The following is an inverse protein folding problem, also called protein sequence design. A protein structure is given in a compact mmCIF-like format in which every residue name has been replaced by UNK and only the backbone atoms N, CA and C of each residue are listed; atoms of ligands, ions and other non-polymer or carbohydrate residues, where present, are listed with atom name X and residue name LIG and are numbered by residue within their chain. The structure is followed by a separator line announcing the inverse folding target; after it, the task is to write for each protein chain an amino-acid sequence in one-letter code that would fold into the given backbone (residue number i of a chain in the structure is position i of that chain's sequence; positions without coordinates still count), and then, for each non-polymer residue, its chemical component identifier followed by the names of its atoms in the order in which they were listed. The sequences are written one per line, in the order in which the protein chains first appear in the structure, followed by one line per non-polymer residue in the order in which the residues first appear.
data_IF_459632190037
#
_entry.id   IF_459632190037
#
_cell.length_a   1.000
_cell.length_b   1.000
_cell.length_c   1.000
_cell.angle_alpha   90.00
_cell.angle_beta   90.00
_cell.angle_gamma   90.00
#
_symmetry.space_group_name_H-M   'P 1'
#
loop_
_entity.id
_entity.type
_entity.pdbx_description
1 polymer ?
#
# COMPACT_ATOMS: atom_id res chain seq x y z
N UNK A 1 8.52 -6.11 -10.20
CA UNK A 1 8.11 -7.15 -9.93
C UNK A 1 6.66 -8.21 -10.65
N UNK A 2 5.97 -7.84 -10.22
CA UNK A 2 4.21 -8.28 -10.84
C UNK A 2 4.50 -8.63 -12.62
N UNK A 3 4.91 -7.82 -13.35
CA UNK A 3 5.48 -8.04 -14.45
C UNK A 3 5.91 -9.16 -14.61
N UNK A 4 7.30 -9.71 -14.03
CA UNK A 4 8.36 -10.53 -14.29
C UNK A 4 7.53 -11.63 -14.12
N UNK A 5 7.05 -11.64 -12.48
CA UNK A 5 6.58 -12.72 -12.23
C UNK A 5 5.05 -13.61 -13.05
N UNK A 6 4.31 -12.54 -13.81
CA UNK A 6 3.26 -12.89 -14.63
C UNK A 6 3.56 -13.08 -16.28
N UNK A 7 4.81 -12.91 -16.49
CA UNK A 7 5.27 -13.48 -18.35
C UNK A 7 6.86 -14.40 -17.97
N UNK A 8 6.54 -15.34 -16.37
CA UNK A 8 7.43 -16.59 -16.08
C UNK A 8 8.83 -15.82 -16.64
N UNK A 9 9.50 -14.81 -16.45
CA UNK A 9 10.48 -14.23 -16.59
C UNK A 9 11.68 -14.89 -15.31
N UNK A 10 13.33 -15.27 -15.71
CA UNK A 10 13.78 -15.46 -14.54
C UNK A 10 14.33 -14.02 -13.73
N UNK A 11 13.90 -15.00 -12.44
CA UNK A 11 14.21 -13.82 -11.75
C UNK A 11 16.14 -13.40 -12.01
N UNK A 12 16.45 -11.86 -12.12
CA UNK A 12 18.08 -11.55 -11.91
C UNK A 12 18.30 -11.18 -10.31
N UNK A 13 19.94 -10.83 -10.33
CA UNK A 13 20.34 -10.54 -9.40
C UNK A 13 19.61 -9.33 -8.55
N UNK A 14 19.15 -8.51 -9.44
CA UNK A 14 18.45 -7.03 -9.14
C UNK A 14 16.97 -7.90 -8.05
N UNK A 15 15.99 -8.40 -9.51
CA UNK A 15 15.05 -9.27 -8.47
C UNK A 15 14.90 -9.88 -7.21
N UNK A 16 16.11 -10.49 -7.06
CA UNK A 16 16.36 -10.92 -5.78
C UNK A 16 16.43 -10.44 -4.55
N UNK A 17 17.63 -9.32 -4.86
CA UNK A 17 17.81 -8.10 -3.66
C UNK A 17 16.95 -7.21 -3.31
N UNK A 18 15.71 -6.98 -4.34
CA UNK A 18 14.47 -6.23 -4.43
C UNK A 18 13.35 -7.07 -3.05
N UNK A 19 13.67 -8.23 -3.03
CA UNK A 19 13.26 -9.44 -2.62
C UNK A 19 13.55 -9.60 -1.30
N UNK A 20 14.42 -9.54 -1.17
CA UNK A 20 15.84 -9.59 0.03
C UNK A 20 15.26 -8.30 0.90
N UNK A 21 15.18 -7.11 0.47
CA UNK A 21 14.95 -6.12 1.32
C UNK A 21 13.70 -5.70 1.34
N UNK A 22 12.45 -6.22 0.67
CA UNK A 22 11.30 -6.53 1.24
C UNK A 22 10.93 -7.05 2.52
N UNK A 23 11.98 -8.55 2.39
CA UNK A 23 11.51 -9.33 3.61
C UNK A 23 12.75 -8.89 4.51
N UNK A 24 13.59 -8.39 4.75
CA UNK A 24 14.38 -7.45 6.14
C UNK A 24 13.31 -6.30 6.16
N UNK A 25 12.66 -5.42 5.68
CA UNK A 25 12.07 -4.17 5.89
C UNK A 25 10.81 -4.85 6.61
N UNK A 26 10.26 -6.17 5.89
CA UNK A 26 9.10 -6.26 6.94
C UNK A 26 9.81 -7.13 8.64
N UNK A 27 10.63 -7.98 8.45
CA UNK A 27 11.00 -8.59 9.58
C UNK A 27 11.58 -7.75 10.93
N UNK A 28 11.86 -6.42 10.35
CA UNK A 28 12.71 -5.49 11.06
C UNK A 28 11.90 -4.48 11.59
N UNK A 29 10.66 -4.33 10.86
CA UNK A 29 9.45 -3.32 10.81
C UNK A 29 10.02 -2.29 10.61
N UNK A 30 10.90 -1.47 9.88
CA UNK A 30 11.11 -0.31 9.46
C UNK A 30 10.23 0.37 8.23
N UNK A 31 9.38 -0.38 7.83
CA UNK A 31 8.45 0.20 6.88
C UNK A 31 6.93 0.57 7.62
N UNK A 32 7.02 0.75 9.01
CA UNK A 32 6.20 1.55 9.83
C UNK A 32 6.80 2.46 10.63
N UNK A 33 7.99 2.40 11.26
CA UNK A 33 8.77 3.25 11.99
C UNK A 33 9.40 4.12 11.10
N UNK A 34 9.83 4.16 9.62
CA UNK A 34 10.55 5.17 8.85
C UNK A 34 10.15 4.93 7.34
N UNK A 35 8.60 5.07 6.98
CA UNK A 35 8.22 4.13 5.84
C UNK A 35 8.87 5.30 4.59
N UNK A 36 9.02 6.48 4.84
CA UNK A 36 9.89 7.43 4.07
C UNK A 36 11.17 6.40 2.97
N UNK A 37 11.91 6.02 4.34
CA UNK A 37 13.36 5.80 4.09
C UNK A 37 13.19 4.22 3.34
N UNK A 38 12.06 3.45 3.66
CA UNK A 38 11.67 1.96 2.82
C UNK A 38 11.46 2.45 1.39
N UNK A 39 10.44 2.99 1.46
CA UNK A 39 9.73 3.69 0.39
C UNK A 39 9.80 5.28 0.06
N UNK A 40 10.73 5.63 -0.83
CA UNK A 40 10.23 7.68 -1.28
C UNK A 40 9.20 7.38 -2.23
N UNK A 41 8.70 6.65 -2.93
CA UNK A 41 7.33 6.72 -3.73
C UNK A 41 6.32 6.71 -2.75
N UNK A 42 6.42 5.74 -2.09
CA UNK A 42 5.29 5.18 -1.26
C UNK A 42 4.93 5.45 0.28
N UNK A 43 5.23 6.65 0.30
CA UNK A 43 5.78 7.16 1.37
C UNK A 43 4.97 7.00 3.24
N UNK A 44 3.50 6.29 2.80
CA UNK A 44 3.34 6.04 3.99
C UNK A 44 2.97 4.31 3.93
N UNK A 45 2.84 4.02 5.35
CA UNK A 45 3.06 2.21 6.05
C UNK A 45 1.73 1.78 5.46
N UNK A 46 0.68 2.35 5.08
CA UNK A 46 -0.83 1.97 4.50
C UNK A 46 -0.15 1.13 2.79
N UNK A 47 0.17 2.51 2.23
CA UNK A 47 0.38 2.35 0.86
C UNK A 47 1.65 1.23 0.87
N UNK A 48 2.64 1.55 1.44
CA UNK A 48 3.80 -0.09 1.30
C UNK A 48 3.03 -1.25 1.78
N UNK A 49 2.48 -1.21 2.68
CA UNK A 49 1.96 -2.86 3.33
C UNK A 49 0.25 -3.04 1.96
N UNK A 50 -0.30 -1.77 1.24
CA UNK A 50 -0.75 -2.18 -0.25
C UNK A 50 -0.22 -2.40 -0.92
N UNK A 51 0.98 -2.18 -1.37
CA UNK A 51 1.57 -2.67 -2.75
C UNK A 51 2.73 -3.85 -2.01
N UNK A 52 2.89 -3.96 -0.96
CA UNK A 52 3.26 -5.12 -0.98
C UNK A 52 2.38 -6.68 -0.34
N UNK A 53 1.28 -6.00 -0.42
CA UNK A 53 0.37 -7.00 0.31
C UNK A 53 -0.11 -7.96 -1.29
N UNK A 54 -0.03 -6.89 -2.11
CA UNK A 54 -0.35 -7.15 -3.50
C UNK A 54 0.34 -8.13 -4.07
N UNK A 55 1.68 -7.99 -3.80
CA UNK A 55 2.92 -8.90 -4.28
C UNK A 55 2.37 -10.28 -3.69
N UNK A 56 2.38 -10.02 -2.18
CA UNK A 56 2.21 -11.35 -1.91
C UNK A 56 0.21 -12.23 -2.19
N UNK A 57 -0.24 -11.63 -2.79
CA UNK A 57 -1.28 -12.17 -3.03
C UNK A 57 -1.29 -12.83 -4.25
N UNK A 58 -0.45 -12.34 -5.45
CA UNK A 58 -0.60 -12.36 -6.83
C UNK A 58 0.82 -13.89 -6.93
N UNK A 59 1.68 -13.89 -6.18
CA UNK A 59 2.93 -14.27 -6.16
C UNK A 59 3.13 -15.21 -5.00
N UNK A 60 3.60 -16.50 -5.02
CA UNK A 60 3.94 -16.71 -3.89
C UNK A 60 5.49 -16.94 -3.34
N UNK A 61 6.07 -15.81 -3.12
CA UNK A 61 7.41 -15.34 -2.64
C UNK A 61 7.18 -14.68 -1.26
N UNK A 62 8.33 -14.34 -0.23
CA UNK A 62 7.95 -14.00 1.20
C UNK A 62 7.26 -14.70 1.92
N UNK A 63 7.02 -16.13 2.13
CA UNK A 63 5.72 -16.64 2.27
C UNK A 63 6.15 -16.96 4.19
N UNK A 64 7.13 -16.48 4.82
CA UNK A 64 7.41 -16.16 6.10
C UNK A 64 6.80 -14.78 6.68
N UNK A 65 6.46 -13.59 5.33
CA UNK A 65 6.66 -12.15 5.95
C UNK A 65 4.90 -11.97 6.29
N UNK A 66 4.19 -12.75 4.61
CA UNK A 66 2.98 -12.66 4.55
C UNK A 66 1.92 -12.74 6.20
N UNK A 67 2.10 -13.71 6.98
CA UNK A 67 1.49 -13.68 8.74
C UNK A 67 1.77 -12.31 9.45
N UNK A 68 3.10 -11.47 9.06
CA UNK A 68 3.43 -10.55 9.87
C UNK A 68 2.91 -9.28 9.03
N UNK A 69 3.00 -9.37 8.01
CA UNK A 69 2.34 -8.30 7.66
C UNK A 69 0.58 -8.01 7.43
N UNK A 70 -0.23 -9.22 7.79
CA UNK A 70 -2.01 -9.70 8.16
C UNK A 70 -1.18 -9.25 9.34
N UNK A 71 -1.14 -9.32 10.17
CA UNK A 71 -1.26 -8.66 11.82
C UNK A 71 -1.09 -7.72 11.80
N UNK A 72 -0.32 -7.16 11.11
CA UNK A 72 0.42 -5.63 11.06
C UNK A 72 -0.89 -4.13 10.27
N UNK A 73 -1.41 -4.76 9.53
CA UNK A 73 -2.61 -4.34 8.62
C UNK A 73 -4.03 -4.35 9.63
N UNK A 74 -3.92 -5.64 10.42
CA UNK A 74 -5.14 -5.92 11.39
C UNK A 74 -5.01 -4.58 12.46
N UNK A 75 -3.82 -4.69 12.80
CA UNK A 75 -3.35 -3.42 13.91
C UNK A 75 -3.53 -2.07 14.02
N UNK A 76 -3.36 -1.66 12.35
CA UNK A 76 -2.97 -0.45 12.07
C UNK A 76 -4.20 0.57 12.19
N UNK A 77 -3.62 1.67 12.53
CA UNK A 77 -5.29 2.62 12.68
C UNK A 77 -5.09 3.80 11.93
N UNK A 78 -5.80 3.55 10.58
CA UNK A 78 -5.59 4.28 9.24
C UNK A 78 -6.04 5.40 10.00
N UNK A 79 -5.54 6.64 9.81
CA UNK A 79 -6.15 8.30 9.52
C UNK A 79 -6.97 8.49 8.50
N UNK A 80 -7.17 7.83 7.48
CA UNK A 80 -7.92 8.49 6.28
C UNK A 80 -8.92 7.48 6.05
N UNK A 81 -10.39 7.58 5.50
CA UNK A 81 -10.95 6.01 4.73
C UNK A 81 -10.24 5.74 3.42
N UNK A 82 -9.32 6.28 2.63
CA UNK A 82 -8.77 5.60 1.43
C UNK A 82 -7.44 4.63 2.16
N UNK A 83 -6.47 4.70 3.41
CA UNK A 83 -5.87 4.32 4.22
C UNK A 83 -6.39 3.31 4.28
N UNK A 84 -7.92 3.20 5.06
CA UNK A 84 -8.52 2.13 5.64
C UNK A 84 -9.09 1.06 4.47
N UNK A 85 -9.22 1.60 3.24
CA UNK A 85 -10.21 0.81 1.91
C UNK A 85 -8.95 0.34 1.71
N UNK A 86 -7.08 0.85 1.33
CA UNK A 86 -6.75 0.05 1.03
C UNK A 86 -6.07 -1.29 1.62
N UNK A 87 -6.01 -1.08 2.92
CA UNK A 87 -6.22 -1.78 3.68
C UNK A 87 -6.74 -2.95 3.55
N UNK A 88 -8.02 -2.99 3.61
CA UNK A 88 -8.78 -3.99 3.79
C UNK A 88 -8.73 -4.24 2.19
N UNK A 89 -8.69 -3.84 1.31
CA UNK A 89 -8.83 -4.44 -0.35
C UNK A 89 -7.93 -5.33 0.01
N UNK A 90 -6.35 -5.34 0.17
CA UNK A 90 -5.08 -5.55 0.60
C UNK A 90 -5.48 -6.79 1.17
N UNK A 91 -6.35 -6.87 2.43
CA UNK A 91 -6.64 -8.78 3.14
C UNK A 91 -7.39 -9.43 2.83
N UNK A 92 -8.59 -8.50 2.08
CA UNK A 92 -9.42 -9.42 1.18
C UNK A 92 -8.54 -10.44 -0.05
N UNK A 93 -7.86 -9.60 -0.20
CA UNK A 93 -6.83 -10.32 -1.74
C UNK A 93 -5.80 -11.28 -1.21
N UNK A 94 -5.48 -11.33 0.37
CA UNK A 94 -4.58 -11.76 0.83
C UNK A 94 -5.69 -13.27 1.72
N UNK A 95 -7.18 -13.47 1.49
CA UNK A 95 -7.74 -14.34 2.01
C UNK A 95 -8.84 -14.01 3.49
N UNK A 96 -8.26 -12.91 3.75
CA UNK A 96 -8.78 -12.52 4.99
C UNK A 96 -10.43 -11.55 4.93
N UNK A 97 -10.88 -11.22 6.06
CA UNK A 97 -12.15 -10.68 6.04
C UNK A 97 -11.69 -9.35 7.08
N UNK A 98 -11.92 -8.12 6.56
CA UNK A 98 -11.29 -6.95 6.82
C UNK A 98 -12.95 -6.14 7.64
N UNK A 99 -14.37 -7.02 7.66
CA UNK A 99 -14.81 -6.40 7.72
C UNK A 99 -15.47 -5.20 7.06
N UNK A 100 -16.27 -4.79 7.29
CA UNK A 100 -17.18 -3.47 6.85
C UNK A 100 -16.38 -2.51 6.55
N UNK A 101 -16.18 -1.66 5.43
CA UNK A 101 -14.92 -0.66 5.56
C UNK A 101 -15.85 1.01 4.71
N UNK A 102 -17.06 0.58 4.27
CA UNK A 102 -17.97 1.45 3.78
C UNK A 102 -19.21 1.44 4.20
N UNK A 103 -19.76 2.11 5.29
CA UNK A 103 -20.97 2.18 5.53
C UNK A 103 -22.27 2.35 4.83
N UNK A 104 -23.50 1.23 4.86
CA UNK A 104 -24.44 0.77 4.02
C UNK A 104 -25.35 2.11 3.49
N UNK A 105 -25.47 2.99 4.39
CA UNK A 105 -25.86 4.36 4.52
C UNK A 105 -25.12 5.39 3.54
N UNK A 106 -23.65 5.36 2.93
CA UNK A 106 -22.69 6.35 2.12
C UNK A 106 -23.37 6.23 0.67
N UNK A 107 -23.83 7.46 0.17
CA UNK A 107 -24.05 7.37 -1.29
C UNK A 107 -22.79 7.68 -2.23
N UNK A 108 -23.11 7.62 -3.36
CA UNK A 108 -21.95 7.91 -4.47
C UNK A 108 -21.39 9.44 -3.92
N UNK A 109 -21.96 10.17 -4.00
CA UNK A 109 -21.56 11.34 -3.81
C UNK A 109 -20.74 11.54 -2.32
N UNK A 110 -21.34 10.90 -1.20
CA UNK A 110 -20.14 10.72 0.04
C UNK A 110 -18.76 10.06 -0.47
N UNK A 111 -19.34 8.61 -1.25
CA UNK A 111 -17.92 8.33 -1.57
C UNK A 111 -17.09 8.90 -1.97
N UNK A 112 -17.33 9.67 -3.45
CA UNK A 112 -16.60 11.00 -3.93
C UNK A 112 -15.84 11.49 -3.04
N UNK A 113 -16.52 12.25 -2.06
CA UNK A 113 -15.94 13.02 -1.43
C UNK A 113 -14.78 12.76 -0.14
N UNK A 114 -15.29 11.46 0.46
CA UNK A 114 -14.19 10.94 1.26
C UNK A 114 -13.48 9.84 0.25
N UNK A 115 -13.35 10.18 -0.57
CA UNK A 115 -12.08 9.67 -1.75
C UNK A 115 -11.27 10.80 -2.20
N UNK A 116 -11.55 11.92 -1.78
CA UNK A 116 -10.56 13.39 -1.90
C UNK A 116 -9.19 13.39 -1.16
N UNK A 117 -8.19 13.85 -1.74
CA UNK A 117 -7.28 14.26 -1.45
C UNK A 117 -5.86 13.00 -1.04
N UNK A 118 -6.49 11.93 -1.16
CA UNK A 118 -5.58 10.91 -1.35
C UNK A 118 -4.39 10.67 -2.50
N UNK A 119 -3.68 10.60 -2.16
CA UNK A 119 -2.23 10.56 -2.32
C UNK A 119 -1.55 9.25 -2.59
N UNK A 120 -1.33 8.86 -4.06
CA UNK A 120 -1.29 7.01 -4.42
C UNK A 120 0.30 7.11 -4.30
N UNK A 121 1.27 8.21 -4.46
CA UNK A 121 2.28 8.38 -4.80
C UNK A 121 3.00 9.98 -4.29
N UNK A 122 4.16 10.16 -4.04
CA UNK A 122 4.50 11.56 -3.84
C UNK A 122 5.73 11.65 -4.85
N UNK A 123 6.50 12.58 -5.28
CA UNK A 123 7.55 12.54 -5.86
C UNK A 123 8.56 13.25 -5.04
N UNK A 124 9.20 12.29 -4.42
CA UNK A 124 10.11 12.82 -3.71
C UNK A 124 11.58 13.57 -3.52
N UNK A 125 11.61 14.89 -3.92
CA UNK A 125 12.83 15.71 -4.94
C UNK A 125 14.00 15.72 -3.52
N UNK A 126 13.50 15.46 -2.43
CA UNK A 126 14.34 15.94 -1.45
C UNK A 126 15.10 14.53 -0.59
N UNK A 127 14.68 13.44 -1.10
CA UNK A 127 15.05 12.09 -0.44
C UNK A 127 15.95 11.39 -1.72
N UNK A 128 16.44 12.31 -2.53
CA UNK A 128 18.02 11.42 -3.08
C UNK A 128 19.27 11.99 -2.70
N UNK A 129 18.98 13.41 -1.59
CA UNK A 129 19.95 13.91 -0.96
C UNK A 129 20.36 13.51 -0.10
N UNK A 130 21.51 13.46 0.85
CA UNK A 130 21.51 12.94 2.46
C UNK A 130 21.06 14.13 3.47
N UNK A 131 21.92 15.20 2.98
CA UNK A 131 21.81 16.83 3.46
C UNK A 131 20.73 17.17 3.56
N UNK A 132 19.33 16.94 2.48
CA UNK A 132 18.06 17.22 2.76
C UNK A 132 17.39 16.53 3.28
N UNK A 133 17.44 15.09 3.42
CA UNK A 133 16.77 13.91 3.81
C UNK A 133 15.64 14.29 5.22
N UNK A 134 16.53 15.12 6.22
CA UNK A 134 15.68 15.91 7.07
C UNK A 134 14.28 16.53 7.08
N UNK A 135 14.61 17.04 5.57
CA UNK A 135 13.38 18.26 5.20
C UNK A 135 12.28 16.87 4.27
N UNK A 136 12.37 15.91 4.07
CA UNK A 136 11.28 15.28 3.92
C UNK A 136 10.13 15.11 4.68
N UNK A 137 10.47 14.96 5.88
CA UNK A 137 9.42 15.35 6.93
C UNK A 137 8.21 16.25 6.78
N UNK A 138 8.57 17.31 5.71
CA UNK A 138 7.89 18.90 5.72
C UNK A 138 6.88 18.53 4.60
N UNK A 139 5.62 18.88 4.55
CA UNK A 139 4.64 18.53 3.74
C UNK A 139 5.48 19.42 2.22
N UNK A 140 5.33 20.51 2.39
CA UNK A 140 5.90 21.29 1.41
C UNK A 140 6.78 21.17 0.44
N UNK A 141 7.91 19.83 1.18
CA UNK A 141 8.88 19.00 0.07
C UNK A 141 8.00 18.15 -0.77
N UNK A 142 6.68 17.83 -0.50
CA UNK A 142 5.39 17.11 -1.07
C UNK A 142 5.26 17.59 -2.27
N UNK A 143 5.25 16.85 -4.20
CA UNK A 143 4.56 16.88 -4.73
C UNK A 143 3.34 16.00 -4.27
N UNK A 144 2.25 16.47 -4.16
CA UNK A 144 0.90 15.27 -4.36
C UNK A 144 0.23 15.12 -5.05
N UNK A 145 -0.07 14.21 -5.74
CA UNK A 145 -0.15 13.50 -6.68
C UNK A 145 -1.94 13.66 -6.45
N UNK A 146 -2.80 14.06 -7.14
CA UNK A 146 -4.32 13.24 -6.66
C UNK A 146 -4.77 13.42 -7.93
N UNK A 147 -5.82 11.86 -8.22
CA UNK A 147 -6.58 11.81 -9.34
C UNK A 147 -8.28 11.16 -8.86
N UNK A 148 -9.10 11.84 -8.86
CA UNK A 148 -10.41 11.14 -8.30
C UNK A 148 -10.85 9.79 -8.54
N UNK A 149 -10.48 9.74 -10.07
CA UNK A 149 -10.82 8.26 -11.46
C UNK A 149 -10.00 7.22 -10.31
N UNK A 150 -8.59 7.38 -9.94
CA UNK A 150 -7.99 6.51 -9.05
C UNK A 150 -8.64 5.65 -8.03
N UNK A 151 -8.84 7.04 -7.10
CA UNK A 151 -9.11 7.03 -5.81
C UNK A 151 -10.81 6.06 -5.91
N UNK A 152 -11.52 6.21 -6.71
CA UNK A 152 -12.70 5.56 -6.83
C UNK A 152 -12.38 4.32 -7.66
N UNK A 153 -11.61 3.94 -8.45
CA UNK A 153 -10.75 2.74 -8.77
C UNK A 153 -10.83 1.69 -7.45
N UNK A 154 -10.14 2.39 -6.77
CA UNK A 154 -9.67 1.71 -5.27
C UNK A 154 -10.63 1.33 -4.67
N UNK A 155 -11.72 1.83 -4.52
CA UNK A 155 -13.11 1.68 -4.09
C UNK A 155 -14.04 0.74 -5.03
N UNK A 156 -13.95 0.70 -6.03
CA UNK A 156 -14.75 -0.28 -7.00
C UNK A 156 -13.80 -1.73 -7.02
N UNK A 157 -12.35 -1.45 -6.72
CA UNK A 157 -11.70 -3.01 -6.66
C UNK A 157 -11.94 -3.39 -5.37
N UNK A 158 -12.68 -2.25 -4.25
CA UNK A 158 -12.97 -3.18 -2.77
C UNK A 158 -14.35 -3.72 -2.92
N UNK A 159 -15.07 -2.93 -3.45
CA UNK A 159 -16.77 -3.81 -3.62
C UNK A 159 -16.53 -5.18 -4.59
N UNK A 160 -15.81 -4.85 -5.45
CA UNK A 160 -15.71 -6.17 -6.35
C UNK A 160 -15.34 -7.66 -5.24
N UNK A 161 -14.42 -7.26 -4.55
CA UNK A 161 -13.79 -8.14 -4.19
C UNK A 161 -14.62 -8.28 -2.89
N UNK A 162 -14.89 -7.90 -2.15
CA UNK A 162 -16.13 -8.12 -1.47
C UNK A 162 -17.44 -8.98 -1.54
N UNK A 163 -18.15 -8.69 -2.40
CA UNK A 163 -19.05 -9.18 -3.44
C UNK A 163 -18.44 -10.78 -3.34
N UNK A 164 -17.32 -11.15 -4.22
CA UNK A 164 -16.84 -12.11 -4.60
C UNK A 164 -16.44 -13.02 -3.25
N UNK A 165 -16.50 -12.29 -1.94
CA UNK A 165 -16.62 -13.02 -0.80
C UNK A 165 -17.57 -13.78 -0.10
N UNK A 166 -18.60 -13.02 -0.86
CA UNK A 166 -20.49 -13.36 -0.13
C UNK A 166 -20.55 -14.77 -0.69
#
# INVERSE_FOLDING_TARGET
MLWVFRNQLPLDEFDQNVLEFIAYSIRSGDYRERPLEVSAYYATTPLIMYHVGRLLAEVPVLSDCKPLLIRDMKAWKSETFMDQLMLATTLLRLGEDPGEVIPAHWTFETLLEQSRHHYFSIAPILNYYPQTRWLTHWKLSHINWECPAHSLALVAEYLVLKQGME
#
